data_IF_071179875832
#
_entry.id   IF_071179875832
#
_cell.length_a   1.000
_cell.length_b   1.000
_cell.length_c   1.000
_cell.angle_alpha   90.00
_cell.angle_beta   90.00
_cell.angle_gamma   90.00
#
_symmetry.space_group_name_H-M   'P 1'
#
loop_
_entity.id
_entity.type
_entity.pdbx_description
1 polymer ?
#
# COMPACT_ATOMS: atom_id res chain seq x y z
N UNK A 1 -5.02 4.41 6.33
CA UNK A 1 -4.43 3.68 5.82
C UNK A 1 -2.80 3.74 5.02
N UNK A 2 -2.12 3.00 5.44
CA UNK A 2 -1.03 2.64 5.08
C UNK A 2 0.21 2.26 3.30
N UNK A 3 0.65 2.67 2.81
CA UNK A 3 1.24 2.39 2.08
C UNK A 3 2.78 2.48 1.95
N UNK A 4 3.72 1.33 1.87
CA UNK A 4 5.18 1.27 1.94
C UNK A 4 5.35 1.60 0.55
N UNK A 5 6.37 3.00 0.36
CA UNK A 5 6.92 2.91 -0.89
C UNK A 5 9.04 3.14 -0.50
N UNK A 6 9.16 3.01 -2.00
CA UNK A 6 11.03 3.71 -1.87
C UNK A 6 10.86 5.45 -1.88
N UNK A 7 12.22 5.74 -1.33
CA UNK A 7 12.26 7.59 -1.60
C UNK A 7 12.06 8.03 -2.89
N UNK A 8 12.64 7.11 -3.66
CA UNK A 8 12.09 7.39 -5.44
C UNK A 8 11.23 8.12 -6.09
N UNK A 9 10.48 7.34 -5.09
CA UNK A 9 9.04 6.85 -5.56
C UNK A 9 8.29 8.83 -5.13
N UNK A 10 8.95 8.88 -3.88
CA UNK A 10 7.67 10.37 -3.17
C UNK A 10 7.50 10.91 -4.21
N UNK A 11 8.34 11.76 -5.12
CA UNK A 11 8.23 12.69 -5.67
C UNK A 11 7.26 12.32 -6.96
N UNK A 12 6.88 11.56 -7.42
CA UNK A 12 6.26 11.29 -8.37
C UNK A 12 5.08 10.97 -7.92
N UNK A 13 4.72 10.49 -6.74
CA UNK A 13 3.46 10.47 -5.98
C UNK A 13 2.86 11.44 -5.40
N UNK A 14 3.63 12.41 -4.98
CA UNK A 14 3.03 13.52 -4.66
C UNK A 14 2.91 14.72 -5.84
N UNK A 15 3.01 14.20 -6.89
CA UNK A 15 2.86 15.13 -8.33
C UNK A 15 1.58 14.49 -8.60
N UNK A 16 1.11 12.81 -8.51
CA UNK A 16 0.62 12.48 -9.88
C UNK A 16 -0.08 11.40 -8.73
N UNK A 17 -0.32 10.94 -7.42
CA UNK A 17 -1.13 10.51 -6.67
C UNK A 17 -0.45 8.73 -6.91
N UNK A 18 -0.88 8.31 -6.08
CA UNK A 18 -0.59 6.98 -5.94
C UNK A 18 -0.86 6.07 -6.89
N UNK A 19 0.00 4.97 -7.97
CA UNK A 19 -0.43 4.70 -9.00
C UNK A 19 -0.20 3.07 -8.73
N UNK A 20 -0.73 2.32 -9.26
CA UNK A 20 -0.81 1.15 -9.50
C UNK A 20 0.36 0.44 -9.84
N UNK A 21 1.15 -0.44 -9.12
CA UNK A 21 2.41 -1.04 -9.45
C UNK A 21 3.05 -1.96 -10.59
N UNK A 22 3.32 -2.77 -10.81
CA UNK A 22 3.87 -3.75 -11.95
C UNK A 22 4.05 -4.94 -11.65
N UNK A 23 3.91 -5.36 -10.19
CA UNK A 23 3.93 -6.38 -9.04
C UNK A 23 2.34 -6.36 -8.84
N UNK A 24 1.42 -7.47 -9.31
CA UNK A 24 0.76 -7.57 -8.65
C UNK A 24 0.12 -9.25 -8.61
N UNK A 25 0.47 -10.17 -7.10
CA UNK A 25 0.86 -10.92 -7.26
C UNK A 25 -0.86 -11.44 -7.07
N UNK A 26 -1.75 -10.90 -6.05
CA UNK A 26 -3.03 -11.49 -6.01
C UNK A 26 -4.37 -10.34 -7.48
N UNK A 27 -3.35 -10.68 -8.84
CA UNK A 27 -4.34 -9.82 -9.42
C UNK A 27 -5.09 -11.23 -9.99
N UNK A 28 -5.13 -12.03 -10.10
CA UNK A 28 -5.93 -13.05 -10.56
C UNK A 28 -7.06 -13.79 -9.63
N UNK A 29 -6.84 -13.48 -8.18
CA UNK A 29 -7.27 -13.83 -6.79
C UNK A 29 -9.02 -13.24 -7.07
N UNK A 30 -10.35 -13.64 -6.76
CA UNK A 30 -11.39 -13.52 -6.64
C UNK A 30 -11.55 -12.72 -5.28
N UNK A 31 -12.56 -12.07 -5.11
CA UNK A 31 -12.91 -11.17 -4.23
C UNK A 31 -14.57 -10.80 -3.95
N UNK A 32 -14.76 -10.27 -3.08
CA UNK A 32 -16.81 -9.82 -3.59
C UNK A 32 -16.09 -8.07 -3.73
N UNK A 33 -16.69 -7.46 -4.25
CA UNK A 33 -16.85 -6.11 -4.39
C UNK A 33 -17.81 -5.83 -3.60
N UNK A 34 -18.40 -4.44 -3.43
CA UNK A 34 -19.22 -3.74 -2.85
C UNK A 34 -20.81 -4.08 -2.66
N UNK A 35 -20.94 -4.84 -3.76
CA UNK A 35 -22.04 -5.12 -4.06
C UNK A 35 -22.44 -6.83 -4.24
N UNK A 36 -21.23 -7.80 -3.46
CA UNK A 36 -21.34 -8.72 -3.09
C UNK A 36 -21.23 -9.60 -4.38
N UNK A 37 -20.76 -9.02 -5.65
CA UNK A 37 -20.52 -9.84 -7.05
C UNK A 37 -19.13 -10.58 -6.55
N UNK A 38 -18.95 -10.88 -7.28
CA UNK A 38 -17.29 -11.83 -7.47
C UNK A 38 -16.87 -11.21 -8.71
N UNK A 39 -15.35 -10.93 -8.28
CA UNK A 39 -15.14 -10.48 -8.88
C UNK A 39 -13.03 -10.55 -8.88
N UNK A 40 -12.47 -10.79 -10.03
CA UNK A 40 -11.17 -10.41 -9.82
C UNK A 40 -10.76 -8.83 -8.96
N UNK A 41 -9.57 -9.26 -8.25
CA UNK A 41 -8.54 -8.32 -7.74
C UNK A 41 -8.44 -7.27 -8.54
N UNK A 42 -7.45 -7.62 -9.52
CA UNK A 42 -7.15 -7.16 -10.47
C UNK A 42 -5.78 -6.35 -10.15
N UNK A 43 -5.78 -5.32 -10.34
CA UNK A 43 -4.30 -4.79 -10.87
C UNK A 43 -4.70 -3.59 -9.91
N UNK A 44 -4.07 -3.08 -8.73
CA UNK A 44 -4.23 -1.70 -8.09
C UNK A 44 -2.92 -1.48 -6.88
N UNK A 45 -3.30 -0.55 -6.10
CA UNK A 45 -2.19 -0.23 -5.29
C UNK A 45 -2.78 -0.61 -3.68
N UNK A 46 -1.66 -1.62 -2.80
CA UNK A 46 -1.96 -2.27 -1.74
C UNK A 46 -1.50 -1.36 -0.54
N UNK A 47 -2.48 -1.65 0.61
CA UNK A 47 -2.37 -0.91 1.44
C UNK A 47 -3.10 -1.68 2.80
N UNK A 48 -2.40 -1.39 3.75
CA UNK A 48 -2.57 -2.04 5.13
C UNK A 48 -3.27 -0.95 6.17
N UNK A 49 -4.02 -1.39 7.46
CA UNK A 49 -4.36 -0.39 8.37
C UNK A 49 -3.04 -0.56 9.84
N UNK A 50 -2.30 -1.97 9.26
CA UNK A 50 -1.59 -1.66 10.06
C UNK A 50 -0.15 -1.44 9.94
N UNK A 51 0.83 -0.43 10.57
CA UNK A 51 1.90 0.36 10.18
C UNK A 51 3.07 -0.57 9.82
N UNK A 52 3.44 -1.87 10.85
CA UNK A 52 3.91 -3.19 11.53
C UNK A 52 4.01 -3.74 9.79
N UNK A 53 2.83 -4.12 9.23
CA UNK A 53 2.95 -4.72 7.87
C UNK A 53 3.22 -4.16 6.67
N UNK A 54 2.93 -2.68 6.71
CA UNK A 54 3.44 -1.81 5.98
C UNK A 54 5.19 -1.62 5.31
N UNK A 55 5.39 -1.83 6.25
CA UNK A 55 7.02 -2.04 7.02
C UNK A 55 7.81 -3.28 6.38
N UNK A 56 7.43 -4.51 6.16
CA UNK A 56 7.69 -5.49 6.00
C UNK A 56 7.71 -5.70 4.64
N UNK A 57 7.24 -4.60 3.68
CA UNK A 57 7.18 -4.18 2.05
C UNK A 57 7.92 -2.92 1.51
N UNK A 58 8.07 -2.19 2.77
CA UNK A 58 9.21 -1.18 2.88
C UNK A 58 10.31 -1.27 1.99
N UNK A 59 11.20 -0.51 1.39
CA UNK A 59 12.65 -0.49 1.01
C UNK A 59 12.99 0.87 1.86
N UNK A 60 14.15 0.21 2.50
CA UNK A 60 15.07 1.04 3.75
C UNK A 60 15.88 1.87 2.67
N UNK A 61 16.20 3.38 2.61
CA UNK A 61 17.48 3.90 2.13
C UNK A 61 18.43 4.02 3.25
N UNK A 62 19.12 3.78 3.11
CA UNK A 62 20.43 4.23 4.18
C UNK A 62 20.85 5.83 3.85
N UNK A 63 20.80 6.72 5.06
CA UNK A 63 21.22 7.74 4.98
C UNK A 63 22.18 7.89 5.90
N UNK A 64 23.74 8.16 5.76
CA UNK A 64 24.67 8.09 6.86
C UNK A 64 24.66 6.55 7.54
N UNK A 65 24.39 6.98 8.95
CA UNK A 65 23.97 5.43 10.17
C UNK A 65 23.27 5.26 10.36
N UNK A 66 22.22 5.32 9.37
CA UNK A 66 20.39 5.12 9.53
C UNK A 66 20.34 4.81 8.95
N UNK A 67 18.86 3.65 8.62
CA UNK A 67 18.06 3.45 7.83
C UNK A 67 16.88 4.01 7.67
N UNK A 68 16.08 4.51 6.27
CA UNK A 68 15.03 5.30 6.69
C UNK A 68 13.38 4.58 5.53
N UNK A 69 13.03 3.97 6.06
CA UNK A 69 11.81 3.49 5.30
C UNK A 69 10.75 4.78 4.72
N UNK A 70 9.83 4.87 3.97
CA UNK A 70 9.02 5.78 3.07
C UNK A 70 7.44 5.64 3.41
N UNK A 71 6.45 5.86 4.32
CA UNK A 71 5.53 5.58 4.12
C UNK A 71 4.40 6.05 4.44
N UNK A 72 3.68 6.27 3.19
CA UNK A 72 2.40 7.21 2.67
C UNK A 72 1.09 7.27 3.86
N UNK A 73 0.71 7.65 4.64
CA UNK A 73 -0.68 8.06 5.00
C UNK A 73 -1.62 8.27 3.89
N UNK A 74 -2.68 7.45 3.99
CA UNK A 74 -4.04 7.64 2.94
C UNK A 74 -5.28 7.27 3.69
N UNK A 75 -6.25 8.29 2.98
CA UNK A 75 -7.70 7.64 2.63
C UNK A 75 -7.65 6.80 1.92
N UNK A 76 -8.68 6.33 1.88
CA UNK A 76 -8.77 5.26 1.00
C UNK A 76 -10.50 5.57 0.90
N UNK A 77 -11.58 5.13 0.00
CA UNK A 77 -12.83 4.88 -0.15
C UNK A 77 -12.97 3.65 0.56
N UNK A 78 -13.94 3.59 1.60
CA UNK A 78 -14.11 1.21 1.81
C UNK A 78 -14.74 0.71 0.83
N UNK A 79 -15.65 1.52 -0.33
CA UNK A 79 -16.80 0.65 -1.42
C UNK A 79 -15.55 0.55 -2.35
N UNK A 80 -14.62 0.79 -2.58
CA UNK A 80 -13.56 0.57 -3.17
C UNK A 80 -12.11 -0.84 -3.11
N UNK A 81 -12.43 -1.34 -1.63
CA UNK A 81 -11.71 -2.03 -1.45
C UNK A 81 -11.60 -3.53 -2.05
N UNK A 82 -10.20 -3.64 -2.77
CA UNK A 82 -10.40 -5.37 -3.15
C UNK A 82 -9.49 -6.60 -2.27
N UNK A 83 -10.24 -7.05 -1.80
CA UNK A 83 -9.69 -8.42 -0.36
C UNK A 83 -9.64 -9.64 -1.12
N UNK A 84 -8.67 -10.63 -1.28
CA UNK A 84 -8.81 -12.10 -1.60
C UNK A 84 -9.07 -12.46 -0.03
N UNK A 85 -9.49 -13.67 -0.04
CA UNK A 85 -8.98 -14.42 1.43
C UNK A 85 -7.59 -14.61 1.72
N UNK A 86 -6.67 -14.56 1.07
CA UNK A 86 -4.88 -14.70 1.07
C UNK A 86 -4.68 -13.49 1.87
N UNK A 87 -5.24 -12.43 1.04
CA UNK A 87 -5.06 -10.99 1.41
C UNK A 87 -5.56 -10.24 2.93
N UNK A 88 -6.53 -10.95 3.30
CA UNK A 88 -7.58 -10.76 4.74
C UNK A 88 -6.45 -11.72 5.27
N UNK A 89 -6.04 -13.05 5.29
CA UNK A 89 -5.40 -13.68 6.40
C UNK A 89 -3.91 -12.57 6.92
N UNK A 90 -3.07 -12.02 5.66
CA UNK A 90 -2.03 -11.39 5.29
C UNK A 90 -2.38 -10.02 5.90
N UNK A 91 -3.32 -9.12 6.30
CA UNK A 91 -3.63 -8.15 6.59
C UNK A 91 -3.60 -7.23 5.75
N UNK A 92 -3.49 -7.14 4.06
CA UNK A 92 -3.80 -5.84 3.32
C UNK A 92 -4.66 -6.25 2.55
N UNK A 93 -4.99 -5.55 1.74
CA UNK A 93 -6.04 -5.34 0.58
C UNK A 93 -5.42 -4.24 -0.58
N UNK A 94 -6.30 -3.91 -1.68
CA UNK A 94 -6.46 -3.07 -2.63
C UNK A 94 -7.01 -2.20 -3.16
N UNK A 95 -6.29 -1.04 -3.66
CA UNK A 95 -7.31 -0.15 -4.43
C UNK A 95 -7.02 0.15 -6.25
N UNK A 96 -7.85 -0.50 -7.20
CA UNK A 96 -7.65 -0.40 -8.50
C UNK A 96 -7.60 0.75 -8.84
N UNK A 97 -7.90 1.99 -8.40
CA UNK A 97 -7.85 3.52 -9.07
C UNK A 97 -8.02 4.38 -8.04
N UNK A 98 -6.59 5.42 -8.58
CA UNK A 98 -5.94 6.22 -7.67
C UNK A 98 -6.76 7.79 -7.29
N UNK A 99 -8.23 7.50 -8.18
CA UNK A 99 -9.22 8.48 -7.36
C UNK A 99 -10.06 8.63 -6.17
N UNK A 100 -9.84 6.83 -5.63
CA UNK A 100 -10.13 6.45 -4.67
C UNK A 100 -9.08 6.80 -3.03
N UNK A 101 -8.06 7.24 -3.41
CA UNK A 101 -6.82 7.47 -2.86
C UNK A 101 -6.86 8.98 -2.40
N UNK A 102 -6.39 9.24 -1.40
CA UNK A 102 -6.11 10.67 -0.92
C UNK A 102 -4.81 10.45 -0.06
N UNK A 103 -3.65 10.58 -0.30
CA UNK A 103 -2.19 10.61 0.43
C UNK A 103 -2.48 12.10 1.28
N UNK A 104 -2.35 11.64 2.41
CA UNK A 104 -2.24 12.91 3.36
C UNK A 104 -1.07 13.22 4.14
N UNK A 105 -0.41 12.26 4.73
CA UNK A 105 1.03 12.50 5.18
C UNK A 105 2.23 11.28 4.82
N UNK A 106 3.36 11.63 4.93
CA UNK A 106 4.64 11.15 4.64
C UNK A 106 5.02 10.95 6.27
N UNK A 107 5.11 9.26 6.50
CA UNK A 107 6.20 8.92 7.81
C UNK A 107 7.22 8.43 6.90
N UNK A 108 8.49 9.08 8.26
CA UNK A 108 9.42 8.21 8.20
C UNK A 108 9.81 7.63 8.81
N UNK A 109 10.09 5.96 9.02
CA UNK A 109 10.21 4.78 9.83
C UNK A 109 11.97 4.61 9.78
N UNK A 110 12.17 5.36 10.71
CA UNK A 110 13.84 4.68 11.03
C UNK A 110 13.64 3.21 11.34
N UNK A 111 14.74 2.37 10.46
CA UNK A 111 14.99 0.88 10.96
C UNK A 111 15.65 1.22 12.26
N UNK A 112 15.16 0.83 13.72
CA UNK A 112 15.90 0.57 14.89
C UNK A 112 16.74 -0.92 14.94
N UNK A 113 18.14 -0.98 14.45
CA UNK A 113 18.46 -1.98 15.05
C UNK A 113 17.87 -3.09 16.20
N UNK A 114 17.32 -3.96 15.80
CA UNK A 114 17.00 -5.01 17.02
C UNK A 114 18.16 -5.60 17.41
N UNK A 115 18.75 -5.22 18.70
CA UNK A 115 19.38 -5.20 19.86
C UNK A 115 19.01 -7.01 20.07
#
# INVERSE_FOLDING_TARGET
MYHGTQQKSICSIVKKNLQPGFAQYYANDECRDQFGNQVYVGQGIYFTDKLLISTQYCQYTPICNKQFAVIFMSRVSPNYIRQSKQMKENGYFLINKSLHIRPYRILLHEKNEMN
#
